data_IF_589795193440
#
_entry.id   IF_589795193440
#
_cell.length_a   1.000
_cell.length_b   1.000
_cell.length_c   1.000
_cell.angle_alpha   90.00
_cell.angle_beta   90.00
_cell.angle_gamma   90.00
#
_symmetry.space_group_name_H-M   'P 1'
#
loop_
_entity.id
_entity.type
_entity.pdbx_description
1 polymer ?
#
# COMPACT_ATOMS: atom_id res chain seq x y z
N UNK A 1 -0.69 -18.58 -26.96
CA UNK A 1 -1.85 -17.68 -26.40
C UNK A 1 -1.84 -16.99 -25.32
N UNK A 2 -1.92 -16.26 -24.93
CA UNK A 2 -1.98 -15.69 -23.75
C UNK A 2 -2.68 -16.75 -22.76
N UNK A 3 -2.89 -17.21 -21.75
CA UNK A 3 -3.80 -17.89 -21.02
C UNK A 3 -3.95 -16.42 -19.74
N UNK A 4 -5.46 -16.00 -19.90
CA UNK A 4 -5.95 -14.39 -19.36
C UNK A 4 -6.49 -15.10 -17.51
N UNK A 5 -6.97 -15.83 -17.70
CA UNK A 5 -7.17 -16.71 -16.28
C UNK A 5 -6.17 -16.87 -15.39
N UNK A 6 -4.90 -17.53 -16.23
CA UNK A 6 -4.05 -17.50 -15.73
C UNK A 6 -3.12 -16.41 -15.26
N UNK A 7 -3.29 -15.30 -15.89
CA UNK A 7 -2.65 -14.17 -15.74
C UNK A 7 -3.80 -13.18 -14.61
N UNK A 8 -5.10 -13.56 -14.34
CA UNK A 8 -5.53 -12.80 -13.51
C UNK A 8 -5.42 -13.55 -12.43
N UNK A 9 -5.56 -14.49 -11.66
CA UNK A 9 -5.27 -15.28 -11.18
C UNK A 9 -3.48 -14.96 -9.97
N UNK A 10 -2.58 -15.14 -11.27
CA UNK A 10 -1.16 -14.28 -10.65
C UNK A 10 -1.23 -12.74 -10.19
N UNK A 11 -1.78 -12.04 -11.10
CA UNK A 11 -2.59 -10.71 -10.57
C UNK A 11 -2.99 -10.63 -9.02
N UNK A 12 -4.17 -10.88 -8.67
CA UNK A 12 -4.90 -10.88 -7.45
C UNK A 12 -4.00 -11.58 -6.59
N UNK A 13 -2.91 -12.56 -6.95
CA UNK A 13 -1.96 -13.30 -5.86
C UNK A 13 -1.04 -12.56 -5.42
N UNK A 14 -0.37 -12.03 -6.64
CA UNK A 14 1.10 -10.80 -6.52
C UNK A 14 0.51 -9.65 -5.60
N UNK A 15 -0.80 -9.08 -5.81
CA UNK A 15 -1.32 -7.56 -4.95
C UNK A 15 -1.90 -7.87 -3.54
N UNK A 16 -2.33 -9.32 -3.55
CA UNK A 16 -2.86 -9.66 -1.87
C UNK A 16 -1.08 -9.96 -1.29
N UNK A 17 0.00 -10.61 -1.98
CA UNK A 17 1.34 -10.80 -1.29
C UNK A 17 2.07 -9.35 -1.09
N UNK A 18 1.93 -8.53 -2.00
CA UNK A 18 2.04 -6.79 -1.96
C UNK A 18 1.40 -6.36 -0.73
N UNK A 19 0.18 -5.90 -0.81
CA UNK A 19 -0.64 -5.93 0.04
C UNK A 19 -0.14 -6.06 1.85
N UNK A 20 -0.16 -7.44 1.75
CA UNK A 20 0.28 -8.41 3.23
C UNK A 20 1.58 -7.84 3.40
N UNK A 21 2.60 -7.78 2.80
CA UNK A 21 4.28 -7.25 2.71
C UNK A 21 3.89 -6.30 3.14
N UNK A 22 3.53 -5.05 2.96
CA UNK A 22 2.92 -3.76 3.39
C UNK A 22 2.53 -2.97 4.70
N UNK A 23 1.20 -4.68 5.16
CA UNK A 23 0.57 -4.24 6.32
C UNK A 23 0.78 -5.36 7.28
N UNK A 24 1.83 -5.46 7.25
CA UNK A 24 2.37 -7.16 7.97
C UNK A 24 2.08 -6.86 9.86
N UNK A 25 2.06 -5.35 10.15
CA UNK A 25 2.40 -4.99 11.27
C UNK A 25 0.55 -4.20 11.62
N UNK A 26 -0.21 -4.06 10.25
CA UNK A 26 -1.04 -4.07 11.12
C UNK A 26 -2.27 -5.03 11.22
N UNK A 27 -3.52 -4.51 12.25
CA UNK A 27 -4.55 -5.24 12.52
C UNK A 27 -5.36 -6.22 11.15
N UNK A 28 -5.98 -7.22 11.26
CA UNK A 28 -6.95 -7.59 9.62
C UNK A 28 -7.42 -6.17 9.85
N UNK A 29 -8.54 -5.78 10.30
CA UNK A 29 -9.41 -4.99 9.52
C UNK A 29 -8.63 -3.76 8.64
N UNK A 30 -7.54 -3.55 9.41
CA UNK A 30 -6.54 -1.83 8.79
C UNK A 30 -5.70 -2.36 7.29
N UNK A 31 -5.56 -3.59 7.54
CA UNK A 31 -4.85 -4.84 6.48
C UNK A 31 -5.77 -4.90 5.49
N UNK A 32 -7.48 -5.34 5.53
CA UNK A 32 -8.34 -5.77 4.50
C UNK A 32 -8.67 -4.40 3.98
N UNK A 33 -8.98 -3.22 4.63
CA UNK A 33 -8.99 -1.93 4.48
C UNK A 33 -8.01 -1.10 3.43
N UNK A 34 -6.31 -1.38 3.83
CA UNK A 34 -5.63 -1.23 2.65
C UNK A 34 -5.65 -1.91 1.48
N UNK A 35 -5.68 -3.06 1.33
CA UNK A 35 -5.95 -4.04 -0.02
C UNK A 35 -7.63 -3.41 -0.77
N UNK A 36 -8.68 -3.01 -0.25
CA UNK A 36 -9.63 -2.44 -0.77
C UNK A 36 -9.46 -1.32 -1.24
N UNK A 37 -8.59 -0.11 -0.60
CA UNK A 37 -8.24 0.90 -1.33
C UNK A 37 -7.27 0.64 -2.59
N UNK A 38 -6.33 -0.24 -2.47
CA UNK A 38 -5.78 -0.35 -3.31
C UNK A 38 -5.78 -1.63 -4.44
N UNK A 39 -6.73 -1.93 -4.17
CA UNK A 39 -7.92 -2.97 -5.28
C UNK A 39 -8.54 -1.91 -5.90
N UNK A 40 -9.28 -0.99 -5.40
CA UNK A 40 -9.93 0.35 -6.11
C UNK A 40 -9.24 1.13 -6.59
N UNK A 41 -8.02 1.70 -6.44
CA UNK A 41 -6.92 2.43 -7.09
C UNK A 41 -6.23 1.27 -8.61
N UNK A 42 -6.22 0.58 -8.45
CA UNK A 42 -5.74 -0.50 -10.06
C UNK A 42 -6.92 -0.69 -10.84
N UNK A 43 -8.08 -0.85 -10.56
CA UNK A 43 -9.19 -1.12 -11.51
C UNK A 43 -9.81 0.38 -11.72
N UNK A 44 -9.84 0.91 -10.77
CA UNK A 44 -10.92 2.69 -11.14
C UNK A 44 -9.68 3.50 -11.19
N UNK A 45 -8.06 3.59 -11.10
CA UNK A 45 -7.32 4.97 -11.34
C UNK A 45 -8.12 5.82 -10.49
N UNK A 46 -8.86 5.62 -9.08
CA UNK A 46 -9.44 6.98 -8.43
C UNK A 46 -8.97 6.74 -7.35
N UNK A 47 -9.11 7.67 -6.26
CA UNK A 47 -9.25 7.70 -4.62
C UNK A 47 -10.76 7.89 -4.28
N UNK A 48 -11.62 8.01 -5.12
CA UNK A 48 -13.15 8.29 -4.40
C UNK A 48 -13.41 6.93 -4.36
N UNK A 49 -14.04 7.26 -2.46
CA UNK A 49 -14.45 6.06 -1.91
C UNK A 49 -15.50 5.33 -2.66
N UNK A 50 -16.41 6.14 -3.43
CA UNK A 50 -17.33 5.56 -4.28
C UNK A 50 -17.42 4.47 -5.06
N UNK A 51 -16.19 5.09 -5.96
CA UNK A 51 -15.78 3.80 -7.38
C UNK A 51 -15.15 3.16 -6.57
N UNK A 52 -13.85 3.30 -5.61
CA UNK A 52 -13.63 2.18 -4.66
C UNK A 52 -14.53 0.88 -4.53
N UNK A 53 -16.28 1.62 -4.10
CA UNK A 53 -17.11 0.73 -3.12
C UNK A 53 -17.45 0.02 -4.56
N UNK A 54 -17.57 0.86 -5.63
CA UNK A 54 -18.02 0.11 -6.97
C UNK A 54 -17.31 -1.20 -7.49
N UNK A 55 -15.74 -0.99 -7.41
CA UNK A 55 -15.20 -1.88 -7.66
C UNK A 55 -14.75 -2.73 -7.02
N UNK A 56 -15.40 -3.03 -5.75
CA UNK A 56 -15.01 -4.07 -4.79
C UNK A 56 -16.46 -5.64 -5.03
N UNK A 57 -17.28 -4.85 -5.58
CA UNK A 57 -18.32 -5.33 -5.94
C UNK A 57 -19.18 -5.89 -4.81
N UNK A 58 -19.30 -5.47 -3.73
CA UNK A 58 -19.84 -6.30 -2.24
C UNK A 58 -21.49 -6.36 -2.05
N UNK A 59 -21.62 -7.15 -1.73
CA UNK A 59 -23.20 -7.83 -1.77
C UNK A 59 -24.31 -6.59 -0.86
N UNK A 60 -23.79 -5.78 -0.02
CA UNK A 60 -24.52 -4.71 0.73
C UNK A 60 -24.66 -3.67 0.02
N UNK A 61 -25.53 -2.67 0.24
CA UNK A 61 -25.47 -1.65 -0.49
C UNK A 61 -24.38 -0.47 -0.29
N UNK A 62 -24.23 -0.34 -1.30
CA UNK A 62 -23.27 0.98 -2.17
C UNK A 62 -22.68 1.95 -0.64
N UNK A 63 -24.20 3.05 -0.54
CA UNK A 63 -24.15 3.47 0.87
C UNK A 63 -23.38 2.71 2.00
N UNK A 64 -23.69 1.79 2.18
CA UNK A 64 -22.72 1.23 3.81
C UNK A 64 -21.68 0.81 3.39
N UNK A 65 -21.38 0.26 2.00
CA UNK A 65 -20.00 -0.19 1.68
C UNK A 65 -19.02 1.28 2.06
N UNK A 66 -19.26 2.51 1.30
CA UNK A 66 -18.96 3.60 1.49
C UNK A 66 -18.80 4.24 2.86
N UNK A 67 -19.70 4.24 3.92
CA UNK A 67 -19.52 4.53 5.06
C UNK A 67 -18.78 3.74 5.75
N UNK A 68 -19.06 2.26 5.73
CA UNK A 68 -17.83 1.69 6.16
C UNK A 68 -16.11 2.06 5.77
N UNK A 69 -15.77 2.03 4.46
CA UNK A 69 -14.62 2.67 4.08
C UNK A 69 -14.28 4.06 4.59
N UNK A 70 -14.98 4.47 4.30
CA UNK A 70 -15.12 6.31 5.66
C UNK A 70 -14.55 6.19 6.53
N UNK A 71 -15.58 5.31 7.77
CA UNK A 71 -14.88 5.18 8.99
C UNK A 71 -13.61 4.27 9.02
N UNK A 72 -13.30 3.56 8.05
CA UNK A 72 -12.23 2.50 8.62
C UNK A 72 -11.29 3.88 8.06
N UNK A 73 -11.17 4.96 7.18
CA UNK A 73 -10.12 5.64 7.10
C UNK A 73 -9.84 6.68 7.87
N UNK A 74 -10.83 7.27 8.25
CA UNK A 74 -10.61 7.86 9.63
C UNK A 74 -10.44 7.35 10.83
N UNK A 75 -10.10 5.84 10.75
CA UNK A 75 -9.53 5.36 12.36
C UNK A 75 -8.01 4.44 11.76
N UNK A 76 -7.93 4.66 10.08
CA UNK A 76 -6.19 4.65 10.14
C UNK A 76 -5.65 5.62 10.35
N UNK A 77 -5.11 5.43 11.87
CA UNK A 77 -3.78 6.10 12.22
C UNK A 77 -2.47 5.90 11.64
N UNK A 78 -1.90 7.11 11.53
CA UNK A 78 -0.32 7.15 10.82
C UNK A 78 0.52 6.28 11.92
N UNK A 79 0.25 6.11 13.26
CA UNK A 79 1.02 5.41 14.24
C UNK A 79 1.02 3.87 13.91
N UNK A 80 0.31 3.10 13.61
CA UNK A 80 0.05 2.43 13.22
C UNK A 80 1.01 1.45 11.90
N UNK A 81 1.51 2.62 11.10
CA UNK A 81 2.22 1.94 9.68
C UNK A 81 3.76 2.39 10.28
N UNK A 82 4.40 1.00 10.41
CA UNK A 82 6.01 0.83 10.61
C UNK A 82 6.13 0.77 9.59
N UNK A 83 6.99 1.63 8.69
CA UNK A 83 7.53 1.04 7.22
C UNK A 83 8.65 -0.08 7.55
N UNK A 84 8.99 -1.28 7.11
CA UNK A 84 9.59 -2.03 7.09
C UNK A 84 10.63 -1.37 6.70
N UNK A 85 11.05 0.03 6.23
CA UNK A 85 12.73 0.34 5.82
C UNK A 85 12.96 0.71 7.28
N UNK A 86 12.34 1.02 8.35
CA UNK A 86 13.14 2.11 9.58
C UNK A 86 14.17 1.62 9.58
N UNK A 87 14.69 -0.06 9.51
CA UNK A 87 16.23 0.13 9.78
C UNK A 87 17.01 0.73 8.31
N UNK A 88 16.48 0.77 7.64
CA UNK A 88 17.20 1.65 6.66
C UNK A 88 17.21 2.83 6.76
N UNK A 89 16.17 3.75 7.37
CA UNK A 89 15.94 5.02 7.36
C UNK A 89 16.50 5.07 8.42
N UNK A 90 17.25 4.57 9.84
CA UNK A 90 18.36 4.49 11.19
C UNK A 90 19.13 4.16 10.12
N UNK A 91 19.79 3.55 9.52
CA UNK A 91 20.93 3.59 9.09
C UNK A 91 21.51 4.77 7.93
N UNK A 92 20.69 5.19 7.13
CA UNK A 92 20.99 6.47 6.77
C UNK A 92 20.59 7.71 7.85
N UNK A 93 20.34 7.70 9.12
CA UNK A 93 20.44 8.50 9.85
C UNK A 93 21.57 8.67 10.79
N UNK A 94 21.64 7.42 11.11
CA UNK A 94 23.34 7.25 11.68
C UNK A 94 24.43 7.78 10.79
N UNK A 95 24.76 7.48 9.83
CA UNK A 95 25.27 7.70 8.14
C UNK A 95 25.45 9.25 8.32
N UNK A 96 24.20 9.64 8.35
CA UNK A 96 24.04 11.32 8.04
C UNK A 96 24.82 11.96 8.87
N UNK A 97 24.71 11.24 10.27
CA UNK A 97 24.73 12.11 11.68
C UNK A 97 26.51 12.01 11.91
N UNK A 98 26.84 10.54 11.19
CA UNK A 98 28.73 10.45 11.75
C UNK A 98 29.34 11.10 10.32
N UNK A 99 28.89 11.33 9.31
CA UNK A 99 29.58 12.02 7.92
C UNK A 99 29.13 12.51 7.25
N UNK A 100 27.98 13.61 7.81
CA UNK A 100 27.18 14.62 7.19
C UNK A 100 26.89 14.60 6.05
N UNK A 101 25.96 15.47 5.13
CA UNK A 101 25.33 15.13 3.52
C UNK A 101 26.71 14.93 2.88
N UNK A 102 27.99 14.33 3.43
CA UNK A 102 29.27 14.12 2.50
C UNK A 102 28.92 13.07 1.89
N UNK A 103 28.50 12.02 2.05
CA UNK A 103 28.21 10.47 1.27
C UNK A 103 26.89 10.34 0.24
N UNK A 104 26.60 11.40 0.21
CA UNK A 104 25.45 11.26 -0.95
C UNK A 104 26.26 11.94 -2.02
N UNK A 105 26.98 12.43 -2.39
CA UNK A 105 28.02 12.59 -3.49
C UNK A 105 28.12 11.42 -4.12
N UNK A 106 29.16 10.42 -3.42
CA UNK A 106 29.85 9.20 -4.08
C UNK A 106 29.11 8.09 -4.78
N UNK A 107 27.25 8.16 -4.81
CA UNK A 107 27.14 7.44 -5.81
C UNK A 107 26.66 8.11 -6.80
N UNK A 108 26.39 8.95 -6.79
CA UNK A 108 25.99 10.14 -7.88
C UNK A 108 26.82 10.07 -9.32
N UNK A 109 28.39 9.97 -8.95
CA UNK A 109 28.75 9.87 -10.15
C UNK A 109 29.31 8.56 -10.89
N UNK A 110 28.66 8.08 -10.75
CA UNK A 110 28.27 6.36 -11.79
C UNK A 110 27.35 5.71 -12.06
N UNK A 111 26.60 6.67 -12.69
CA UNK A 111 25.62 6.38 -13.84
C UNK A 111 26.06 8.37 -14.53
N UNK A 112 26.69 7.96 -15.37
CA UNK A 112 26.73 9.54 -16.47
C UNK A 112 27.36 8.06 -17.71
#
# INVERSE_FOLDING_TARGET
>A
MINYSRLIYKLKRNLSTFSNKITKNLTKPKSKFFFQVLYGLLENQTVLLSEISRALKEKISLKKTIDRLSRNLKNFDNKDFKSQNIEILKGLDFVKKHFGNRGIYTADRWYI
#
